data_IF_317347449184
#
_entry.id   IF_317347449184
#
_cell.length_a   1.000
_cell.length_b   1.000
_cell.length_c   1.000
_cell.angle_alpha   90.00
_cell.angle_beta   90.00
_cell.angle_gamma   90.00
#
_symmetry.space_group_name_H-M   'P 1'
#
loop_
_entity.id
_entity.type
_entity.pdbx_description
1 polymer ?
#
# COMPACT_ATOMS: atom_id res chain seq x y z
N UNK A 1 -2.94 -17.08 -15.39
CA UNK A 1 -1.75 -17.16 -15.00
C UNK A 1 -1.40 -16.19 -14.14
N UNK A 2 -0.33 -16.76 -13.14
CA UNK A 2 -0.30 -16.06 -11.91
C UNK A 2 0.38 -14.93 -11.58
N UNK A 3 -0.17 -13.40 -11.62
CA UNK A 3 1.09 -12.26 -11.77
C UNK A 3 2.16 -12.13 -10.79
N UNK A 4 1.23 -12.92 -9.37
CA UNK A 4 2.09 -12.71 -8.17
C UNK A 4 2.49 -14.26 -7.59
N UNK A 5 3.80 -14.88 -7.38
CA UNK A 5 3.60 -16.25 -7.43
C UNK A 5 3.17 -16.10 -5.82
N UNK A 6 3.11 -17.72 -5.59
CA UNK A 6 2.17 -17.75 -4.35
C UNK A 6 2.88 -17.41 -2.75
N UNK A 7 4.21 -17.71 -2.90
CA UNK A 7 4.97 -17.41 -2.08
C UNK A 7 5.05 -16.14 -1.95
N UNK A 8 4.77 -15.19 -2.78
CA UNK A 8 5.12 -13.77 -2.12
C UNK A 8 3.42 -13.20 -1.61
N UNK A 9 2.51 -14.07 -1.56
CA UNK A 9 1.22 -13.10 -1.16
C UNK A 9 1.27 -13.01 0.18
N UNK A 10 2.35 -13.07 1.37
CA UNK A 10 1.95 -12.68 2.73
C UNK A 10 2.83 -11.18 2.97
N UNK A 11 3.65 -11.25 1.52
CA UNK A 11 5.10 -10.00 2.02
C UNK A 11 4.98 -9.30 0.93
N UNK A 12 4.26 -8.87 0.35
CA UNK A 12 4.15 -8.17 -1.35
C UNK A 12 4.65 -6.71 -0.94
N UNK A 13 6.29 -5.74 -1.16
CA UNK A 13 6.70 -4.81 -1.52
C UNK A 13 6.49 -3.87 -2.41
N UNK A 14 5.81 -3.13 -2.93
CA UNK A 14 5.33 -1.94 -4.40
C UNK A 14 6.23 -0.77 -4.02
N UNK A 15 6.88 -0.81 -4.58
CA UNK A 15 7.84 0.89 -4.63
C UNK A 15 7.40 1.36 -5.88
N UNK A 16 6.60 2.42 -5.58
CA UNK A 16 6.37 3.45 -6.67
C UNK A 16 6.61 5.18 -6.49
N UNK A 17 6.94 5.56 -7.57
CA UNK A 17 6.91 7.40 -7.11
C UNK A 17 8.15 8.17 -8.12
N UNK A 18 9.00 7.02 -8.16
CA UNK A 18 10.26 7.17 -8.69
C UNK A 18 10.18 8.10 -9.77
N UNK A 19 9.32 8.44 -11.03
CA UNK A 19 9.55 9.27 -11.89
C UNK A 19 9.08 10.57 -11.28
N UNK A 20 7.91 10.75 -10.43
CA UNK A 20 7.86 11.75 -9.68
C UNK A 20 8.63 12.76 -8.67
N UNK A 21 9.90 12.35 -8.67
CA UNK A 21 11.05 12.14 -7.61
C UNK A 21 10.41 12.43 -6.05
N UNK A 22 9.17 11.61 -5.77
CA UNK A 22 8.13 11.22 -4.75
C UNK A 22 8.26 9.32 -4.23
N UNK A 23 9.47 8.86 -4.19
CA UNK A 23 9.08 7.89 -4.18
C UNK A 23 8.45 7.19 -2.86
N UNK A 24 7.88 5.96 -2.68
CA UNK A 24 6.80 5.41 -1.28
C UNK A 24 7.11 4.13 -1.75
N UNK A 25 6.78 3.70 -0.45
CA UNK A 25 6.53 2.48 -0.41
C UNK A 25 5.11 1.53 0.08
N UNK A 26 4.48 1.02 -0.38
CA UNK A 26 3.16 0.77 0.20
C UNK A 26 3.67 -0.98 0.25
N UNK A 27 3.02 -1.36 1.33
CA UNK A 27 3.03 -2.99 1.81
C UNK A 27 1.72 -3.76 1.61
N UNK A 28 1.46 -4.68 1.22
CA UNK A 28 0.37 -5.39 0.38
C UNK A 28 0.46 -6.92 1.02
N UNK A 29 -0.42 -7.39 1.94
CA UNK A 29 -0.51 -9.03 2.37
C UNK A 29 -1.94 -9.42 2.08
N UNK A 30 -1.62 -10.23 1.24
CA UNK A 30 -2.78 -11.01 0.44
C UNK A 30 -3.15 -12.73 1.35
N UNK A 31 -4.24 -12.98 1.38
CA UNK A 31 -4.66 -14.05 2.15
C UNK A 31 -5.63 -15.15 1.11
N UNK A 32 -4.94 -15.84 0.47
CA UNK A 32 -6.07 -16.88 -0.33
C UNK A 32 -5.78 -18.54 0.13
N UNK A 33 -7.45 -18.95 -0.25
CA UNK A 33 -7.57 -20.45 -0.18
C UNK A 33 -7.60 -20.94 -1.46
N UNK A 34 -6.87 -21.86 -1.70
CA UNK A 34 -7.17 -22.66 -3.08
C UNK A 34 -7.07 -21.52 -3.85
N UNK A 35 -7.57 -20.93 -5.19
CA UNK A 35 -7.93 -20.28 -6.00
C UNK A 35 -8.03 -19.12 -5.67
N UNK A 36 -8.46 -18.82 -4.32
CA UNK A 36 -10.08 -17.57 -4.38
C UNK A 36 -9.29 -17.16 -3.01
N UNK A 37 -8.92 -15.40 -3.53
CA UNK A 37 -8.35 -14.54 -2.77
C UNK A 37 -9.42 -13.86 -1.70
N UNK A 38 -9.07 -14.41 -0.09
CA UNK A 38 -10.01 -14.28 0.65
C UNK A 38 -9.95 -12.97 1.52
N UNK A 39 -8.74 -12.07 1.32
CA UNK A 39 -8.31 -10.74 1.88
C UNK A 39 -7.04 -10.38 1.66
N UNK A 40 -7.26 -8.61 0.96
CA UNK A 40 -6.35 -8.45 1.37
C UNK A 40 -5.55 -6.97 2.14
N UNK A 41 -4.64 -6.56 2.39
CA UNK A 41 -4.39 -5.74 3.37
C UNK A 41 -3.58 -4.86 2.89
N UNK A 42 -3.64 -3.50 2.81
CA UNK A 42 -2.42 -2.48 1.77
C UNK A 42 -2.28 -1.44 3.61
N UNK A 43 -1.23 -1.56 3.73
CA UNK A 43 -0.31 -0.50 4.31
C UNK A 43 0.87 0.08 4.06
N UNK A 44 1.05 1.41 5.03
CA UNK A 44 2.14 2.06 4.30
C UNK A 44 2.89 3.03 6.14
N UNK A 45 3.69 3.74 5.94
CA UNK A 45 4.37 4.52 6.81
C UNK A 45 3.83 5.76 6.27
N UNK A 46 3.68 6.84 6.76
CA UNK A 46 2.45 8.07 6.99
C UNK A 46 4.08 8.94 7.42
N UNK A 47 3.96 10.21 6.98
CA UNK A 47 4.94 11.30 7.85
C UNK A 47 3.99 12.42 7.87
N UNK A 48 3.17 13.12 8.94
CA UNK A 48 2.95 14.10 9.17
C UNK A 48 4.09 15.59 8.69
N UNK A 49 3.58 16.25 7.51
CA UNK A 49 4.43 17.39 6.94
C UNK A 49 4.24 18.85 7.85
N UNK A 50 3.03 18.99 7.88
CA UNK A 50 2.28 20.27 8.75
C UNK A 50 1.48 19.53 9.94
N UNK A 51 1.09 20.20 10.84
CA UNK A 51 -0.59 20.34 11.57
C UNK A 51 -0.89 21.67 12.09
N UNK A 52 -1.70 22.05 11.26
CA UNK A 52 -2.72 23.57 11.77
C UNK A 52 -4.10 23.26 12.03
N UNK A 53 -4.55 24.63 12.00
CA UNK A 53 -6.13 24.66 12.22
C UNK A 53 -6.80 25.07 10.60
N UNK A 54 -8.06 24.28 10.54
CA UNK A 54 -8.64 25.24 9.14
C UNK A 54 -9.55 25.87 9.78
N UNK A 55 -9.32 27.22 9.82
CA UNK A 55 -11.06 27.92 9.86
C UNK A 55 -11.57 28.31 8.96
N UNK A 56 -12.80 27.36 8.70
CA UNK A 56 -13.84 27.92 7.91
C UNK A 56 -14.35 29.02 7.99
N UNK A 57 -14.42 30.12 7.76
CA UNK A 57 -14.90 31.50 8.05
C UNK A 57 -16.07 31.43 6.85
N UNK A 58 -17.73 31.51 6.93
CA UNK A 58 -18.78 31.91 6.17
C UNK A 58 -18.61 33.16 5.16
#
# INVERSE_FOLDING_TARGET
YDVIEKEKLGDIKIEQGYEMKRPSSIYVQVTQQGSEIQKIRVGGQTRSVFTGKLNLSE
#
